data_IF_369997727801
#
_entry.id   IF_369997727801
#
_cell.length_a   1.000
_cell.length_b   1.000
_cell.length_c   1.000
_cell.angle_alpha   90.00
_cell.angle_beta   90.00
_cell.angle_gamma   90.00
#
_symmetry.space_group_name_H-M   'P 1'
#
loop_
_entity.id
_entity.type
_entity.pdbx_description
1 polymer ?
#
# COMPACT_ATOMS: atom_id res chain seq x y z
N UNK A 1 38.26 0.27 -41.07
CA UNK A 1 38.18 -1.03 -40.29
C UNK A 1 36.98 -0.65 -39.87
N UNK A 2 35.78 -1.27 -39.90
CA UNK A 2 34.58 -1.37 -39.16
C UNK A 2 34.28 -2.39 -38.46
N UNK A 3 34.59 -2.56 -37.25
CA UNK A 3 34.17 -3.84 -36.41
C UNK A 3 33.01 -4.08 -36.05
N UNK A 4 32.35 -4.71 -36.83
CA UNK A 4 31.27 -5.38 -36.56
C UNK A 4 30.77 -6.45 -35.41
N UNK A 5 30.41 -5.63 -34.33
CA UNK A 5 30.36 -6.50 -33.18
C UNK A 5 29.22 -7.82 -33.47
N UNK A 6 29.83 -8.81 -33.73
CA UNK A 6 28.89 -10.29 -33.61
C UNK A 6 28.11 -10.50 -32.39
N UNK A 7 26.58 -9.84 -32.74
CA UNK A 7 25.55 -10.29 -31.30
C UNK A 7 25.67 -11.78 -31.76
N UNK A 8 26.06 -12.52 -31.25
CA UNK A 8 25.53 -13.92 -30.90
C UNK A 8 24.44 -13.94 -30.46
N UNK A 9 23.21 -14.89 -31.54
CA UNK A 9 22.14 -15.10 -31.81
C UNK A 9 21.92 -15.53 -30.22
N UNK A 10 21.18 -14.70 -29.16
CA UNK A 10 20.81 -15.29 -27.82
C UNK A 10 19.47 -16.27 -27.76
N UNK A 11 19.57 -17.39 -27.78
CA UNK A 11 18.52 -18.37 -27.41
C UNK A 11 17.74 -17.90 -26.36
N UNK A 12 16.75 -17.89 -26.84
CA UNK A 12 15.65 -17.01 -25.51
C UNK A 12 14.94 -18.41 -24.89
N UNK A 13 15.17 -19.65 -25.32
CA UNK A 13 14.80 -20.80 -24.81
C UNK A 13 15.72 -21.16 -23.54
N UNK A 14 16.82 -20.88 -23.82
CA UNK A 14 18.24 -21.59 -22.90
C UNK A 14 18.47 -20.69 -21.67
N UNK A 15 17.94 -19.50 -21.44
CA UNK A 15 17.74 -18.36 -20.83
C UNK A 15 16.49 -18.68 -19.40
N UNK A 16 15.55 -19.46 -20.50
CA UNK A 16 14.53 -19.80 -19.20
C UNK A 16 14.61 -21.08 -18.21
N UNK A 17 15.67 -21.83 -18.60
CA UNK A 17 15.72 -22.68 -17.66
C UNK A 17 17.31 -22.59 -16.40
N UNK A 18 17.52 -21.11 -16.89
CA UNK A 18 18.59 -20.93 -15.98
C UNK A 18 18.01 -19.84 -14.63
N UNK A 19 16.69 -19.00 -14.50
CA UNK A 19 16.54 -18.39 -13.52
C UNK A 19 16.79 -18.72 -12.26
N UNK A 20 17.81 -17.92 -11.90
CA UNK A 20 17.87 -19.10 -10.37
C UNK A 20 16.63 -18.62 -9.48
N UNK A 21 16.63 -19.50 -8.96
CA UNK A 21 15.16 -19.59 -7.86
C UNK A 21 15.55 -18.61 -6.97
N UNK A 22 14.67 -17.64 -7.50
CA UNK A 22 14.67 -16.92 -6.45
C UNK A 22 15.36 -16.22 -5.26
N UNK A 23 15.93 -16.28 -4.89
CA UNK A 23 16.82 -16.00 -3.44
C UNK A 23 15.93 -14.89 -3.17
N UNK A 24 15.06 -14.69 -1.84
CA UNK A 24 14.45 -13.47 -1.39
C UNK A 24 15.61 -13.05 -0.82
N UNK A 25 15.27 -11.62 -1.54
CA UNK A 25 16.91 -10.64 -0.56
C UNK A 25 16.42 -10.71 0.52
N UNK A 26 17.95 -10.51 1.23
CA UNK A 26 17.40 -10.68 3.08
C UNK A 26 17.47 -9.10 3.13
N UNK A 27 17.46 -8.33 2.07
CA UNK A 27 17.61 -6.65 2.17
C UNK A 27 16.24 -6.29 2.73
N UNK A 28 14.85 -7.25 2.14
CA UNK A 28 13.62 -6.68 2.85
C UNK A 28 13.11 -7.62 4.49
N UNK A 29 13.23 -6.58 5.05
CA UNK A 29 12.63 -7.37 6.10
C UNK A 29 11.08 -8.31 5.80
N UNK A 30 10.73 -9.52 6.65
CA UNK A 30 9.77 -9.69 6.49
C UNK A 30 8.70 -9.57 7.73
N UNK A 31 8.76 -8.27 7.83
CA UNK A 31 7.76 -7.56 9.16
C UNK A 31 7.67 -6.60 8.38
N UNK A 32 6.29 -5.81 8.81
CA UNK A 32 5.54 -4.73 8.92
C UNK A 32 5.01 -4.00 10.17
N UNK A 33 5.43 -2.61 10.46
CA UNK A 33 5.66 -2.19 11.36
C UNK A 33 4.53 -0.93 11.46
N UNK A 34 3.85 -0.55 12.61
CA UNK A 34 3.02 0.35 12.73
C UNK A 34 3.50 1.46 13.83
N UNK A 35 3.09 2.37 14.14
CA UNK A 35 4.12 3.19 14.94
C UNK A 35 2.19 3.86 15.44
N UNK A 36 2.68 4.96 16.58
CA UNK A 36 2.05 5.17 17.88
C UNK A 36 2.08 6.19 18.54
N UNK A 37 1.48 7.85 18.47
CA UNK A 37 2.40 8.38 19.18
C UNK A 37 2.48 8.80 20.77
N UNK A 38 1.46 7.43 21.65
CA UNK A 38 1.55 7.41 22.71
C UNK A 38 1.87 5.85 23.24
N UNK A 39 1.81 5.75 24.07
CA UNK A 39 2.43 4.23 25.24
C UNK A 39 0.58 3.71 25.29
N UNK A 40 -0.11 4.61 25.61
CA UNK A 40 -1.45 4.42 26.05
C UNK A 40 -2.23 3.33 24.82
N UNK A 41 -1.94 4.05 23.54
CA UNK A 41 -1.94 3.11 22.11
C UNK A 41 -1.79 2.14 22.35
N UNK A 42 -0.31 1.74 22.14
CA UNK A 42 0.24 0.29 22.54
C UNK A 42 -0.37 -0.55 23.19
N UNK A 43 -0.32 -0.19 24.55
CA UNK A 43 -0.92 -0.98 25.83
C UNK A 43 -2.54 -1.53 25.18
N UNK A 44 -2.99 -0.61 24.83
CA UNK A 44 -4.68 -0.61 24.06
C UNK A 44 -4.64 -1.50 23.36
N UNK A 45 -3.36 -1.98 22.16
CA UNK A 45 -3.58 -2.95 20.87
C UNK A 45 -3.12 -4.27 21.66
N UNK A 46 -2.15 -4.53 22.33
CA UNK A 46 -1.87 -5.46 23.34
C UNK A 46 -2.86 -6.08 24.48
N UNK A 47 -3.95 -5.28 24.86
CA UNK A 47 -4.51 -5.33 26.01
C UNK A 47 -5.71 -6.22 25.01
N UNK A 48 -6.06 -5.41 24.04
CA UNK A 48 -7.60 -6.02 23.07
C UNK A 48 -7.04 -6.33 21.86
N UNK A 49 -5.87 -7.62 21.87
CA UNK A 49 -5.00 -7.94 20.71
C UNK A 49 -6.01 -7.38 19.09
N UNK A 50 -5.79 -6.19 19.12
CA UNK A 50 -6.77 -5.55 17.84
C UNK A 50 -5.81 -4.06 17.77
N UNK A 51 -5.82 -4.00 16.39
CA UNK A 51 -5.23 -2.85 15.82
C UNK A 51 -5.95 -2.12 14.90
N UNK A 52 -6.56 -0.84 16.07
CA UNK A 52 -7.96 -0.34 15.28
C UNK A 52 -7.50 0.36 14.20
N UNK A 53 -8.18 0.30 13.05
CA UNK A 53 -8.59 1.37 12.16
C UNK A 53 -8.78 2.68 13.17
N UNK A 54 -8.64 4.22 12.09
CA UNK A 54 -8.97 5.68 12.53
C UNK A 54 -9.32 6.01 11.30
N UNK A 55 -10.58 6.76 11.47
CA UNK A 55 -10.98 7.74 10.62
C UNK A 55 -9.66 8.96 9.58
N UNK A 56 -9.57 8.62 8.64
CA UNK A 56 -8.05 9.75 7.98
C UNK A 56 -8.49 10.53 7.40
N UNK A 57 -8.48 11.59 6.80
CA UNK A 57 -9.20 12.35 6.03
C UNK A 57 -7.65 12.30 4.71
N UNK A 58 -8.15 12.37 3.55
CA UNK A 58 -7.18 12.35 2.15
C UNK A 58 -7.22 12.94 1.61
N UNK A 59 -6.35 14.00 0.72
CA UNK A 59 -6.74 14.59 -0.02
C UNK A 59 -6.84 13.67 -1.65
N UNK A 60 -7.43 14.18 -2.05
CA UNK A 60 -8.32 13.39 -3.46
C UNK A 60 -8.56 14.34 -4.27
N UNK A 61 -8.14 15.19 -4.28
CA UNK A 61 -8.69 16.56 -5.56
C UNK A 61 -7.61 16.29 -6.55
N UNK A 62 -6.41 15.31 -6.80
CA UNK A 62 -6.16 14.64 -7.81
C UNK A 62 -6.69 13.62 -8.67
N UNK A 63 -7.59 13.18 -8.38
CA UNK A 63 -8.69 12.43 -9.07
C UNK A 63 -9.36 13.05 -10.07
N UNK A 64 -9.89 14.62 -9.58
CA UNK A 64 -10.76 15.58 -10.02
C UNK A 64 -12.02 15.23 -10.62
N UNK A 65 -12.89 14.50 -9.27
CA UNK A 65 -13.86 13.61 -9.23
C UNK A 65 -14.98 15.16 -8.89
N UNK A 66 -15.97 15.61 -9.77
CA UNK A 66 -16.44 17.04 -9.56
C UNK A 66 -17.07 16.62 -8.00
N UNK A 67 -16.66 17.94 -7.67
CA UNK A 67 -17.82 18.25 -6.15
C UNK A 67 -16.90 17.54 -5.15
N UNK A 68 -15.81 16.74 -5.21
CA UNK A 68 -15.40 15.74 -4.08
C UNK A 68 -13.83 16.40 -3.75
N UNK A 69 -13.39 16.84 -3.02
CA UNK A 69 -11.59 16.94 -2.66
C UNK A 69 -11.16 16.12 -1.47
N UNK A 70 -11.57 16.31 -0.89
CA UNK A 70 -11.01 15.06 0.19
C UNK A 70 -12.34 13.75 0.57
N UNK A 71 -11.67 12.75 1.26
CA UNK A 71 -12.64 11.56 1.58
C UNK A 71 -11.90 11.07 2.68
N UNK A 72 -12.97 11.02 3.85
CA UNK A 72 -12.69 10.17 4.91
C UNK A 72 -12.58 8.91 5.03
N UNK A 73 -11.97 8.07 5.54
CA UNK A 73 -12.00 6.95 5.66
C UNK A 73 -11.20 5.76 6.89
N UNK A 74 -11.67 4.90 7.34
CA UNK A 74 -11.16 3.87 8.26
C UNK A 74 -9.87 3.48 7.90
N UNK A 75 -8.83 3.71 8.56
CA UNK A 75 -7.39 2.90 7.76
C UNK A 75 -6.47 3.03 8.90
N UNK A 76 -5.71 2.27 8.93
CA UNK A 76 -4.59 1.70 9.34
C UNK A 76 -3.65 1.43 8.77
N UNK A 77 -2.07 2.06 8.62
CA UNK A 77 -0.96 2.07 8.43
C UNK A 77 0.10 1.01 8.40
N UNK A 78 0.76 0.52 7.92
CA UNK A 78 2.17 -0.36 8.30
C UNK A 78 2.84 -0.10 7.02
N UNK A 79 3.99 -0.14 8.12
CA UNK A 79 5.50 0.62 6.76
C UNK A 79 6.29 -1.15 6.47
N UNK A 80 6.88 -0.91 5.69
CA UNK A 80 7.62 -1.92 4.84
C UNK A 80 8.48 -1.50 4.56
N UNK A 81 9.46 -1.60 6.03
CA UNK A 81 10.81 -0.71 5.94
C UNK A 81 12.31 -1.40 6.85
N UNK A 82 13.14 -1.24 6.70
CA UNK A 82 14.20 -2.27 7.37
C UNK A 82 14.54 -1.47 8.69
N UNK A 83 14.67 -1.55 10.05
CA UNK A 83 14.69 -1.53 11.00
C UNK A 83 15.76 -0.15 10.81
N UNK A 84 17.02 -0.20 10.55
CA UNK A 84 17.73 0.88 10.45
C UNK A 84 17.32 2.28 9.51
N UNK A 85 16.02 2.37 9.19
CA UNK A 85 15.24 3.32 8.80
C UNK A 85 13.95 3.81 9.80
N UNK A 86 13.97 3.02 10.38
CA UNK A 86 12.63 3.32 11.48
C UNK A 86 12.56 4.67 11.77
N UNK A 87 13.78 5.23 11.91
CA UNK A 87 14.02 6.62 13.34
C UNK A 87 13.10 7.48 12.57
N UNK A 88 13.24 7.69 10.74
CA UNK A 88 12.77 8.70 10.21
C UNK A 88 10.59 8.76 10.95
N UNK A 89 10.64 7.08 10.24
CA UNK A 89 9.01 7.18 10.82
C UNK A 89 8.57 7.32 11.93
N UNK A 90 9.75 6.97 13.15
CA UNK A 90 9.22 7.42 14.54
C UNK A 90 9.34 8.56 14.40
N UNK A 91 9.72 9.82 13.98
CA UNK A 91 9.80 11.55 14.05
C UNK A 91 8.16 11.44 13.30
N UNK A 92 7.85 10.95 12.51
CA UNK A 92 6.28 11.05 11.92
C UNK A 92 4.95 10.33 12.57
N UNK A 93 5.55 9.55 13.13
CA UNK A 93 4.07 8.54 13.60
C UNK A 93 4.13 8.20 15.25
N UNK A 94 5.25 8.60 15.75
CA UNK A 94 5.15 8.66 17.18
C UNK A 94 6.52 6.71 17.50
N UNK A 95 6.84 7.09 18.94
CA UNK A 95 7.76 6.52 19.35
C UNK A 95 7.80 4.35 19.98
N UNK A 96 6.36 4.58 19.81
CA UNK A 96 5.84 3.27 19.82
C UNK A 96 5.70 2.44 18.91
N UNK A 97 5.57 1.37 18.79
CA UNK A 97 5.17 0.50 17.59
C UNK A 97 4.95 -0.63 17.98
N UNK A 98 4.44 -1.70 16.82
CA UNK A 98 4.41 -3.19 16.91
C UNK A 98 4.94 -3.72 15.56
N UNK A 99 5.32 -4.73 15.64
CA UNK A 99 6.00 -5.58 14.50
C UNK A 99 5.21 -6.24 14.36
N UNK A 100 4.76 -6.94 12.94
CA UNK A 100 3.99 -8.04 12.60
C UNK A 100 4.74 -8.36 11.51
N UNK A 101 4.84 -9.79 11.49
CA UNK A 101 5.26 -10.90 10.28
C UNK A 101 4.69 -10.24 9.01
N UNK A 102 5.19 -10.19 7.65
CA UNK A 102 4.49 -10.02 6.57
C UNK A 102 3.44 -10.90 6.27
N UNK A 103 3.47 -12.05 6.34
CA UNK A 103 2.74 -13.37 5.87
C UNK A 103 1.28 -13.09 6.86
N UNK A 104 1.63 -12.13 8.34
CA UNK A 104 -0.01 -11.81 9.16
C UNK A 104 -0.59 -11.17 8.50
N UNK A 105 0.12 -10.08 7.93
CA UNK A 105 -0.83 -8.80 6.74
C UNK A 105 -1.22 -9.43 5.80
N UNK A 106 -0.39 -10.36 5.11
CA UNK A 106 -1.29 -10.85 3.65
C UNK A 106 -2.52 -12.24 4.27
N UNK A 107 -2.25 -12.33 5.54
CA UNK A 107 -3.53 -13.46 5.56
C UNK A 107 -4.57 -12.45 6.14
N UNK A 108 -4.52 -10.94 6.59
CA UNK A 108 -5.83 -10.22 6.97
C UNK A 108 -5.54 -9.07 5.86
N UNK A 109 -5.07 -9.33 4.46
CA UNK A 109 -5.78 -8.30 2.98
C UNK A 109 -5.23 -7.44 3.28
N UNK A 110 -4.19 -7.07 4.42
CA UNK A 110 -2.95 -5.70 4.19
C UNK A 110 -2.54 -5.67 2.77
N UNK A 111 -3.02 -4.70 1.91
CA UNK A 111 -2.74 -4.09 0.78
C UNK A 111 -1.55 -3.18 0.45
N UNK A 112 -0.10 -2.89 -0.45
CA UNK A 112 0.28 -1.91 -0.81
C UNK A 112 -0.51 -0.84 -1.03
N UNK A 113 0.20 0.17 -0.87
CA UNK A 113 -0.44 1.71 -0.97
C UNK A 113 -0.01 1.66 -2.43
N UNK A 114 -0.96 2.19 -3.21
CA UNK A 114 -0.98 2.62 -5.35
C UNK A 114 -0.58 4.05 -5.31
N UNK A 115 0.27 4.18 -5.65
CA UNK A 115 0.87 5.78 -6.24
C UNK A 115 0.12 5.66 -7.77
N UNK A 116 -0.53 7.01 -8.00
CA UNK A 116 -1.35 7.55 -8.97
C UNK A 116 -0.65 8.45 -9.60
N UNK A 117 -0.05 8.27 -10.84
CA UNK A 117 0.73 8.98 -11.52
C UNK A 117 -0.68 10.27 -11.77
N UNK A 118 -0.65 11.82 -11.80
CA UNK A 118 -2.11 12.54 -12.13
C UNK A 118 -2.28 12.49 -13.47
N UNK A 119 -1.34 12.74 -14.37
CA UNK A 119 -1.62 12.21 -15.58
C UNK A 119 -1.85 11.20 -16.06
N UNK A 120 -1.92 10.07 -15.30
CA UNK A 120 -1.75 8.15 -16.12
C UNK A 120 -3.29 8.27 -16.27
N UNK A 121 -3.51 7.70 -17.35
CA UNK A 121 -4.75 6.78 -17.78
C UNK A 121 -5.87 6.18 -16.38
N UNK A 122 -4.67 4.71 -15.61
CA UNK A 122 -4.98 4.91 -14.41
C UNK A 122 -5.83 4.99 -13.62
N UNK A 123 -5.34 6.99 -13.23
CA UNK A 123 -5.89 7.40 -12.78
C UNK A 123 -7.58 8.21 -13.03
N UNK A 124 -7.46 8.27 -14.07
CA UNK A 124 -8.42 8.56 -14.97
C UNK A 124 -9.60 7.38 -14.85
N UNK A 125 -9.28 6.06 -15.19
CA UNK A 125 -10.36 4.65 -14.87
C UNK A 125 -10.58 4.76 -13.47
N UNK A 126 -9.62 5.26 -12.54
CA UNK A 126 -10.07 5.07 -11.07
C UNK A 126 -11.07 6.28 -10.78
N UNK A 127 -10.84 7.60 -11.34
CA UNK A 127 -11.88 8.57 -11.61
C UNK A 127 -13.15 8.57 -11.53
N UNK A 128 -13.10 7.69 -12.73
CA UNK A 128 -14.64 7.20 -13.65
C UNK A 128 -15.49 6.20 -13.02
N UNK A 129 -14.63 5.11 -12.26
CA UNK A 129 -14.68 4.39 -11.57
C UNK A 129 -15.59 4.78 -9.90
N UNK A 130 -14.93 5.95 -9.27
CA UNK A 130 -15.65 6.63 -8.52
C UNK A 130 -16.87 7.42 -8.35
N UNK A 131 -16.43 7.90 -9.81
CA UNK A 131 -18.09 8.94 -10.11
C UNK A 131 -18.85 8.26 -10.48
N UNK A 132 -19.19 6.87 -11.10
CA UNK A 132 -19.88 6.20 -10.92
C UNK A 132 -20.49 5.51 -9.79
N UNK A 133 -19.90 5.22 -8.87
CA UNK A 133 -20.20 5.24 -7.45
C UNK A 133 -20.56 5.85 -7.01
N UNK A 134 -20.55 7.02 -6.75
CA UNK A 134 -21.11 8.00 -6.04
C UNK A 134 -22.40 8.60 -6.89
N UNK A 135 -22.76 8.15 -7.79
CA UNK A 135 -23.75 9.05 -8.92
C UNK A 135 -25.00 7.29 -8.44
N UNK A 136 -24.29 6.51 -8.19
CA UNK A 136 -25.39 5.08 -7.99
C UNK A 136 -25.82 4.92 -6.33
N UNK A 137 -24.90 5.95 -5.04
CA UNK A 137 -25.03 6.39 -4.13
C UNK A 137 -26.62 7.13 -3.82
N UNK A 138 -27.09 7.78 -5.12
CA UNK A 138 -28.16 8.19 -5.12
C UNK A 138 -29.52 7.77 -5.86
N UNK A 139 -29.13 6.33 -5.48
CA UNK A 139 -29.66 5.32 -6.02
C UNK A 139 -30.07 3.59 -5.16
N UNK A 140 -29.68 3.92 -3.87
CA UNK A 140 -29.16 2.58 -3.15
C UNK A 140 -28.25 1.84 -3.03
N UNK A 141 -28.06 2.18 -1.39
CA UNK A 141 -27.51 1.54 -0.64
C UNK A 141 -26.33 -0.19 -0.36
N UNK A 142 -25.87 -0.23 -2.13
CA UNK A 142 -24.99 -1.62 -1.58
C UNK A 142 -23.14 -1.64 -2.05
N UNK A 143 -23.29 0.33 -2.52
CA UNK A 143 -22.19 0.87 -2.53
C UNK A 143 -20.87 0.97 -1.15
N UNK A 144 -21.76 0.76 -0.16
CA UNK A 144 -21.11 1.07 0.62
C UNK A 144 -20.32 -0.74 1.77
N UNK A 145 -20.43 -1.63 1.02
CA UNK A 145 -19.64 -2.63 0.83
C UNK A 145 -18.28 -2.64 0.48
N UNK A 146 -18.29 -1.97 -0.95
CA UNK A 146 -17.29 -2.25 -2.09
C UNK A 146 -15.95 -1.06 -1.43
N UNK A 147 -16.18 0.03 -0.73
CA UNK A 147 -15.49 1.19 -0.27
C UNK A 147 -15.05 -0.05 0.94
N UNK A 148 -15.52 -0.56 1.68
CA UNK A 148 -14.77 -0.89 3.39
C UNK A 148 -13.76 -2.31 2.40
N UNK A 149 -14.12 -2.35 1.56
CA UNK A 149 -12.98 -3.74 1.44
C UNK A 149 -11.34 -3.23 1.05
N UNK A 150 -10.94 -1.74 0.42
CA UNK A 150 -10.19 -1.63 -0.62
C UNK A 150 -9.02 -0.68 0.68
N UNK A 151 -9.01 -0.50 1.87
CA UNK A 151 -7.95 0.77 2.39
C UNK A 151 -7.30 -0.32 3.39
N UNK A 152 -6.34 -0.99 3.74
CA UNK A 152 -5.51 -0.99 3.83
C UNK A 152 -4.39 -0.77 3.28
N UNK A 153 -3.38 0.48 3.64
CA UNK A 153 -2.20 1.21 3.38
C UNK A 153 -1.03 0.52 3.55
N UNK A 154 0.26 0.20 3.08
CA UNK A 154 1.26 -0.09 3.62
C UNK A 154 2.02 0.71 2.41
N UNK A 155 3.06 1.68 3.69
CA UNK A 155 3.88 2.97 3.30
C UNK A 155 5.16 1.86 2.96
N UNK A 156 6.01 2.66 2.07
CA UNK A 156 7.63 2.03 1.58
C UNK A 156 8.72 3.14 2.82
#
# INVERSE_FOLDING_TARGET
MKDTLNLGKINPNEQRNKVPKHIPSKVHPDTLFTFMPKLEYLLNCLQYKMVSPRYCEEDIGYLKIKGVKSLAYPMKCFCDINLQKLNLHMDWYGDYGIAFRKKWGMDHNIQPIHYLNETSDLRKDISTVFESVLNEEKSESKTHEMLKLSLIHISE
#
